data_IF_634850031639
#
_entry.id   IF_634850031639
#
_cell.length_a   1.000
_cell.length_b   1.000
_cell.length_c   1.000
_cell.angle_alpha   90.00
_cell.angle_beta   90.00
_cell.angle_gamma   90.00
#
_symmetry.space_group_name_H-M   'P 1'
#
loop_
_entity.id
_entity.type
_entity.pdbx_description
1 polymer ?
#
# COMPACT_ATOMS: atom_id res chain seq x y z
N UNK A 1 -21.52 2.94 10.74
CA UNK A 1 -20.63 2.85 9.49
C UNK A 1 -21.48 1.98 8.79
N UNK A 2 -21.64 1.64 7.62
CA UNK A 2 -22.98 1.55 6.53
C UNK A 2 -22.27 0.94 5.01
N UNK A 3 -22.12 -0.43 5.06
CA UNK A 3 -21.56 -0.91 3.94
C UNK A 3 -22.74 -0.98 2.86
N UNK A 4 -22.52 -0.49 1.85
CA UNK A 4 -23.23 -0.26 0.51
C UNK A 4 -22.94 -1.12 -0.78
N UNK A 5 -23.96 -1.86 -1.54
CA UNK A 5 -24.03 -2.87 -2.29
C UNK A 5 -23.92 -1.86 -3.96
N UNK A 6 -24.52 -0.67 -3.81
CA UNK A 6 -24.33 -0.03 -5.33
C UNK A 6 -24.14 1.66 -5.00
N UNK A 7 -24.35 2.26 -6.11
CA UNK A 7 -24.11 3.32 -5.98
C UNK A 7 -25.64 4.13 -5.53
N UNK A 8 -26.77 3.64 -6.07
CA UNK A 8 -28.28 4.08 -5.74
C UNK A 8 -28.03 3.50 -4.11
N UNK A 9 -28.04 2.83 -3.51
CA UNK A 9 -28.26 3.01 -1.89
C UNK A 9 -27.35 4.13 -1.38
N UNK A 10 -26.41 4.23 -1.98
CA UNK A 10 -25.36 5.39 -1.54
C UNK A 10 -25.79 6.98 -1.64
N UNK A 11 -26.71 6.83 -2.78
CA UNK A 11 -27.61 8.25 -3.15
C UNK A 11 -28.69 8.08 -2.44
N UNK A 12 -29.61 7.44 -2.39
CA UNK A 12 -30.89 7.45 -1.22
C UNK A 12 -30.12 7.44 -0.08
N UNK A 13 -29.29 6.95 0.46
CA UNK A 13 -28.61 7.13 2.35
C UNK A 13 -27.78 8.33 2.14
N UNK A 14 -27.50 9.18 1.23
CA UNK A 14 -26.86 10.21 1.26
C UNK A 14 -28.06 11.31 1.11
N UNK A 15 -29.35 11.37 1.05
CA UNK A 15 -30.54 12.32 1.35
C UNK A 15 -31.26 12.38 2.30
N UNK A 16 -30.60 11.13 3.06
CA UNK A 16 -31.39 11.32 4.64
C UNK A 16 -30.53 12.22 5.66
N UNK A 17 -31.82 12.96 5.83
CA UNK A 17 -31.54 13.99 6.76
C UNK A 17 -31.73 13.71 8.23
N UNK A 18 -33.13 12.85 8.63
CA UNK A 18 -33.29 12.64 9.22
C UNK A 18 -33.39 10.96 9.84
N UNK A 19 -33.66 10.20 11.26
CA UNK A 19 -34.00 9.35 11.22
C UNK A 19 -34.67 9.37 12.55
N UNK A 20 -35.89 8.78 12.55
CA UNK A 20 -36.70 8.95 13.79
C UNK A 20 -36.74 10.54 14.54
N UNK A 21 -36.64 11.57 13.69
CA UNK A 21 -37.05 12.98 14.21
C UNK A 21 -35.75 13.35 14.59
N UNK A 22 -35.24 12.29 14.24
CA UNK A 22 -33.34 12.57 14.43
C UNK A 22 -33.17 13.45 13.62
N UNK A 23 -31.79 14.49 13.37
CA UNK A 23 -31.18 14.89 12.34
C UNK A 23 -29.84 13.90 12.51
N UNK A 24 -29.85 13.59 10.85
CA UNK A 24 -28.25 12.64 10.73
C UNK A 24 -27.51 13.77 9.69
N UNK A 25 -26.44 13.31 9.82
CA UNK A 25 -25.26 13.86 8.35
C UNK A 25 -24.78 12.53 7.95
N UNK A 26 -24.92 12.27 6.78
CA UNK A 26 -24.56 10.95 6.47
C UNK A 26 -23.25 12.25 5.13
N UNK A 27 -21.97 11.43 4.77
CA UNK A 27 -20.89 11.07 4.31
C UNK A 27 -20.08 9.95 4.08
N UNK A 28 -19.49 10.13 2.78
CA UNK A 28 -18.66 9.20 2.12
C UNK A 28 -17.74 8.66 3.24
N UNK A 29 -17.34 7.81 3.31
CA UNK A 29 -15.59 7.76 4.57
C UNK A 29 -14.86 7.49 3.48
N UNK A 30 -14.07 8.84 3.96
CA UNK A 30 -13.09 9.19 2.68
C UNK A 30 -11.49 7.73 2.91
N UNK A 31 -11.42 7.47 3.86
CA UNK A 31 -10.37 6.38 3.87
C UNK A 31 -10.71 4.76 3.45
N UNK A 32 -12.22 4.21 3.55
CA UNK A 32 -12.63 3.03 2.84
C UNK A 32 -13.23 3.08 1.30
N UNK A 33 -13.64 4.50 0.87
CA UNK A 33 -13.69 4.59 -0.26
C UNK A 33 -12.01 4.92 -1.10
N UNK A 34 -11.32 4.64 -0.80
CA UNK A 34 -9.66 5.04 -1.35
C UNK A 34 -9.21 3.59 -1.46
N UNK A 35 -7.91 3.03 -2.29
CA UNK A 35 -7.70 2.17 -2.24
C UNK A 35 -6.03 2.31 -2.95
N UNK A 36 -5.22 2.04 -2.67
CA UNK A 36 -3.92 1.75 -3.43
C UNK A 36 -3.41 1.13 -4.56
N UNK A 37 -2.41 1.06 -5.57
CA UNK A 37 -1.94 0.29 -6.29
C UNK A 37 -0.72 1.07 -6.34
N UNK A 38 0.42 -0.01 -7.50
CA UNK A 38 1.47 0.21 -7.58
C UNK A 38 2.07 -0.02 -9.22
N UNK A 39 2.28 0.62 -10.06
CA UNK A 39 2.81 0.70 -11.01
C UNK A 39 4.41 0.95 -11.16
N UNK A 40 4.91 -0.16 -12.81
CA UNK A 40 6.25 0.57 -12.52
C UNK A 40 6.20 0.95 -14.37
N UNK A 41 6.72 1.65 -14.76
CA UNK A 41 6.95 2.06 -15.91
C UNK A 41 8.04 2.68 -16.15
N UNK A 42 9.25 2.59 -16.93
CA UNK A 42 10.30 3.72 -17.08
C UNK A 42 9.32 4.82 -18.10
N UNK A 43 8.67 4.85 -19.26
CA UNK A 43 8.44 6.03 -19.93
C UNK A 43 7.63 6.65 -18.84
N UNK A 44 7.60 6.54 -17.16
CA UNK A 44 7.03 7.63 -16.88
C UNK A 44 7.63 8.12 -16.17
N UNK A 45 9.21 8.13 -16.24
CA UNK A 45 10.28 8.24 -14.97
C UNK A 45 10.16 9.80 -14.99
N UNK A 46 10.14 10.63 -15.89
CA UNK A 46 10.25 12.11 -16.38
C UNK A 46 8.81 12.93 -15.90
N UNK A 47 7.72 12.12 -15.65
CA UNK A 47 6.57 12.76 -15.37
C UNK A 47 6.31 13.03 -13.62
N UNK A 48 6.19 14.20 -13.35
CA UNK A 48 6.10 14.76 -12.05
C UNK A 48 5.04 14.07 -11.24
N UNK A 49 4.75 14.08 -10.02
CA UNK A 49 3.79 13.22 -9.05
C UNK A 49 2.34 14.29 -9.22
N UNK A 50 2.60 15.62 -9.50
CA UNK A 50 1.63 16.29 -9.72
C UNK A 50 0.82 15.68 -11.33
N UNK A 51 1.73 15.94 -12.60
CA UNK A 51 0.93 15.44 -13.65
C UNK A 51 0.45 14.26 -13.86
N UNK A 52 0.63 13.45 -12.86
CA UNK A 52 0.15 11.62 -12.78
C UNK A 52 -1.22 12.30 -11.99
N UNK A 53 -1.57 13.33 -11.12
CA UNK A 53 -2.39 12.88 -10.17
C UNK A 53 -3.71 13.78 -11.06
N UNK A 54 -3.21 15.00 -12.12
CA UNK A 54 -3.80 15.90 -12.88
C UNK A 54 -4.44 14.87 -14.30
N UNK A 55 -3.39 13.73 -14.60
CA UNK A 55 -3.54 12.91 -16.38
C UNK A 55 -4.04 11.43 -15.90
N UNK A 56 -3.89 10.86 -14.65
CA UNK A 56 -4.47 9.50 -14.40
C UNK A 56 -5.81 9.15 -13.77
N UNK A 57 -6.98 9.20 -14.45
CA UNK A 57 -8.62 9.03 -13.86
C UNK A 57 -7.92 8.12 -12.85
N UNK A 58 -9.10 8.92 -11.79
CA UNK A 58 -9.06 8.89 -11.18
C UNK A 58 -7.97 8.25 -9.72
N UNK A 59 -7.22 8.74 -10.02
CA UNK A 59 -5.93 9.17 -8.93
C UNK A 59 -5.74 10.20 -8.09
N UNK A 60 -6.08 10.27 -6.95
CA UNK A 60 -5.91 11.39 -6.02
C UNK A 60 -4.46 11.43 -5.29
N UNK A 61 -3.85 10.91 -5.44
CA UNK A 61 -2.17 10.96 -5.05
C UNK A 61 -1.26 10.11 -5.77
N UNK A 62 -0.08 10.58 -5.92
CA UNK A 62 0.83 9.77 -6.62
C UNK A 62 1.95 9.60 -5.90
N UNK A 63 3.01 8.71 -5.52
CA UNK A 63 4.53 8.82 -4.77
C UNK A 63 5.29 7.79 -5.79
N UNK A 64 6.48 8.26 -6.09
CA UNK A 64 7.72 7.37 -6.83
C UNK A 64 8.72 7.10 -5.40
N UNK A 65 8.46 6.08 -6.16
CA UNK A 65 9.43 5.34 -4.68
C UNK A 65 10.80 5.60 -5.06
N UNK A 66 11.55 5.70 -4.16
CA UNK A 66 12.91 6.42 -3.73
C UNK A 66 13.38 5.27 -3.13
N UNK A 67 14.70 4.56 -3.82
CA UNK A 67 15.42 3.28 -2.82
C UNK A 67 16.85 4.15 -2.91
N UNK A 68 17.30 3.97 -1.57
CA UNK A 68 18.64 4.15 -0.68
C UNK A 68 20.28 3.02 -1.21
N UNK A 69 21.30 3.32 -2.11
CA UNK A 69 21.36 2.63 -2.57
C UNK A 69 23.27 3.23 -2.11
N UNK A 70 23.79 2.96 -0.85
CA UNK A 70 24.84 3.39 -0.25
C UNK A 70 24.25 4.94 0.20
N UNK A 71 24.83 6.00 -0.30
CA UNK A 71 24.80 7.57 -0.38
C UNK A 71 23.71 7.93 -1.23
N UNK A 72 23.65 7.55 -2.45
CA UNK A 72 23.00 7.70 -3.47
C UNK A 72 21.65 7.69 -2.88
N UNK A 73 20.52 8.31 -3.27
CA UNK A 73 19.26 8.26 -3.41
C UNK A 73 18.50 8.05 -4.86
N UNK A 74 18.41 7.03 -5.36
CA UNK A 74 17.90 6.85 -6.36
C UNK A 74 16.38 6.57 -6.85
N UNK A 75 15.94 7.41 -7.63
CA UNK A 75 14.35 7.83 -8.15
C UNK A 75 14.07 6.52 -8.62
N UNK A 76 13.42 5.40 -8.34
CA UNK A 76 12.64 3.94 -9.17
C UNK A 76 11.77 4.70 -10.13
N UNK A 77 11.62 3.35 -11.37
CA UNK A 77 10.34 3.49 -12.25
C UNK A 77 9.09 3.38 -11.40
N UNK A 78 9.39 2.96 -10.45
CA UNK A 78 8.08 2.57 -9.54
C UNK A 78 7.39 3.74 -8.66
N UNK A 79 5.57 3.62 -9.56
CA UNK A 79 4.98 4.29 -8.12
C UNK A 79 3.51 4.13 -7.41
N UNK A 80 3.50 4.17 -6.39
CA UNK A 80 2.78 4.47 -5.55
C UNK A 80 1.43 5.29 -6.08
N UNK A 81 0.20 4.64 -6.30
CA UNK A 81 -0.71 5.60 -6.48
C UNK A 81 -2.09 5.43 -5.80
N UNK A 82 -2.93 6.31 -4.76
CA UNK A 82 -3.88 6.17 -4.68
C UNK A 82 -5.19 6.63 -5.23
N UNK A 83 -5.74 5.45 -5.30
CA UNK A 83 -7.77 5.55 -5.77
C UNK A 83 -8.70 6.32 -5.26
N UNK A 84 -9.61 7.21 -5.71
CA UNK A 84 -10.79 7.68 -5.27
C UNK A 84 -11.81 6.21 -5.52
N UNK A 85 -11.24 5.06 -5.52
CA UNK A 85 -11.83 3.82 -5.51
C UNK A 85 -11.95 2.92 -4.48
N UNK A 86 -12.54 2.60 -3.80
CA UNK A 86 -12.23 1.07 -2.50
C UNK A 86 -11.60 -0.35 -3.43
N UNK A 87 -11.57 0.03 -4.00
CA UNK A 87 -10.43 -1.39 -5.45
C UNK A 87 -9.69 -0.53 -6.31
N UNK A 88 -8.49 -0.70 -6.33
CA UNK A 88 -7.68 -0.42 -7.67
C UNK A 88 -7.63 -1.10 -8.46
N UNK A 89 -7.66 0.04 -9.55
CA UNK A 89 -8.24 -0.79 -11.56
C UNK A 89 -6.86 -2.01 -11.38
N UNK A 90 -7.01 -2.55 -12.55
CA UNK A 90 -6.41 -4.09 -12.70
C UNK A 90 -5.37 -3.38 -13.86
N UNK A 91 -5.71 -1.71 -14.31
CA UNK A 91 -4.92 -1.50 -15.72
C UNK A 91 -5.62 0.13 -15.55
N UNK A 92 -4.45 1.00 -15.77
CA UNK A 92 -5.11 2.72 -16.28
C UNK A 92 -4.01 2.56 -17.66
N UNK A 93 -4.51 4.16 -17.74
CA UNK A 93 -3.94 4.62 -19.12
C UNK A 93 -3.03 5.37 -19.17
N UNK A 94 -2.18 5.51 -19.66
CA UNK A 94 -1.27 7.04 -19.71
C UNK A 94 -1.37 7.30 -20.76
N UNK A 95 -1.70 8.14 -21.45
CA UNK A 95 -1.99 8.43 -23.11
C UNK A 95 -1.81 7.07 -23.59
N UNK A 96 -0.91 6.76 -24.76
CA UNK A 96 -1.08 5.54 -25.85
C UNK A 96 -0.58 4.53 -24.91
N UNK A 97 -0.16 4.79 -23.26
CA UNK A 97 0.39 3.16 -22.72
C UNK A 97 -0.61 2.56 -21.75
N UNK A 98 -1.00 1.60 -21.88
CA UNK A 98 -1.69 0.62 -20.76
C UNK A 98 -0.66 -0.24 -19.76
N UNK A 99 -0.92 0.36 -18.73
CA UNK A 99 -0.31 0.03 -17.32
C UNK A 99 -0.54 -0.95 -15.93
N UNK A 100 -0.32 -2.26 -16.23
CA UNK A 100 -0.55 -2.93 -14.96
C UNK A 100 -0.51 -2.74 -13.46
N UNK A 101 -1.70 -2.45 -12.81
CA UNK A 101 -1.75 -1.65 -11.67
C UNK A 101 -1.85 -2.98 -10.50
N UNK A 102 -0.75 -3.40 -9.79
CA UNK A 102 -1.04 -4.44 -8.44
C UNK A 102 -1.07 -3.59 -7.05
N UNK A 103 -2.30 -4.31 -6.42
CA UNK A 103 -2.46 -4.33 -5.22
C UNK A 103 -1.23 -3.60 -4.57
N UNK A 104 -1.37 -2.50 -3.93
CA UNK A 104 -0.55 -2.17 -2.69
C UNK A 104 -0.41 -2.79 -1.69
N UNK A 105 0.93 -3.80 -1.05
CA UNK A 105 1.20 -4.23 -0.22
C UNK A 105 1.96 -3.52 0.56
N UNK A 106 1.32 -2.99 1.94
CA UNK A 106 1.96 -2.63 2.99
C UNK A 106 2.81 -3.67 3.67
N UNK A 107 4.01 -2.87 4.25
CA UNK A 107 5.24 -3.46 5.23
C UNK A 107 4.35 -3.90 6.51
N UNK A 108 4.59 -5.11 7.18
CA UNK A 108 4.04 -5.10 8.60
C UNK A 108 4.58 -3.90 9.46
N UNK A 109 3.38 -3.43 9.67
CA UNK A 109 3.10 -2.70 10.93
C UNK A 109 4.14 -3.39 11.96
N UNK A 110 5.49 -2.27 12.65
CA UNK A 110 5.90 -2.72 13.77
C UNK A 110 6.36 -1.97 14.75
N UNK A 111 5.78 -2.10 15.99
CA UNK A 111 5.63 -1.28 17.23
C UNK A 111 7.66 -0.74 17.65
N UNK A 112 7.38 0.42 17.12
CA UNK A 112 8.94 0.99 17.23
C UNK A 112 9.49 1.43 18.50
N UNK A 113 8.62 0.96 19.51
CA UNK A 113 8.38 0.90 21.19
C UNK A 113 8.83 -0.76 21.70
N UNK A 114 8.15 -1.46 21.07
CA UNK A 114 8.04 -2.90 22.14
C UNK A 114 8.61 -4.09 20.81
N UNK A 115 8.64 -3.65 19.66
CA UNK A 115 9.05 -4.55 18.29
C UNK A 115 8.26 -4.76 17.78
N UNK A 116 7.23 -5.44 18.58
CA UNK A 116 6.13 -6.36 18.29
C UNK A 116 5.35 -5.71 17.09
N UNK A 117 4.97 -6.57 16.60
CA UNK A 117 3.58 -6.27 14.97
C UNK A 117 2.62 -6.25 15.49
N UNK A 118 1.77 -5.16 14.66
CA UNK A 118 -0.14 -4.90 14.70
C UNK A 118 -0.69 -3.47 15.87
N UNK A 119 0.59 -2.62 16.01
CA UNK A 119 0.35 -1.66 16.50
C UNK A 119 1.67 -0.84 16.30
N UNK A 120 1.08 0.69 16.39
CA UNK A 120 2.45 1.58 16.26
C UNK A 120 2.54 2.19 17.76
N UNK A 121 3.49 3.27 17.58
CA UNK A 121 4.64 3.46 18.96
C UNK A 121 3.24 4.15 20.02
N UNK A 122 2.28 4.49 19.21
CA UNK A 122 1.54 5.63 20.10
C UNK A 122 0.24 5.05 20.72
N UNK A 123 0.06 3.87 20.17
CA UNK A 123 -0.96 2.49 20.41
C UNK A 123 -0.50 1.43 21.90
N UNK A 124 1.08 1.89 21.88
CA UNK A 124 1.80 0.66 22.75
C UNK A 124 1.68 1.12 24.43
N UNK A 125 1.26 0.33 25.00
CA UNK A 125 1.36 0.15 26.68
C UNK A 125 2.40 0.08 27.25
N UNK A 126 3.24 -0.70 26.74
CA UNK A 126 4.60 -0.86 27.20
C UNK A 126 5.82 0.72 27.90
N UNK A 127 5.67 0.47 28.57
CA UNK A 127 6.50 1.58 29.67
C UNK A 127 7.74 1.96 29.08
N UNK A 128 8.62 0.94 28.85
CA UNK A 128 10.13 1.42 28.21
C UNK A 128 10.05 1.25 26.15
N UNK A 129 10.90 1.42 26.00
CA UNK A 129 11.72 0.94 24.35
C UNK A 129 12.48 -0.18 25.09
N UNK A 130 12.51 -0.98 23.81
CA UNK A 130 13.62 -2.71 23.79
C UNK A 130 13.97 -2.00 22.75
N UNK A 131 15.54 -2.64 22.09
CA UNK A 131 15.80 -2.60 21.56
C UNK A 131 16.01 -3.44 20.23
N UNK A 132 16.09 -3.10 18.94
CA UNK A 132 15.32 -3.75 17.79
C UNK A 132 16.52 -4.91 17.47
N UNK A 133 17.72 -4.84 18.10
CA UNK A 133 19.01 -5.83 17.95
C UNK A 133 18.74 -7.02 18.65
N UNK A 134 18.72 -6.72 20.41
CA UNK A 134 18.11 -7.55 20.79
C UNK A 134 17.59 -7.99 22.39
N UNK A 135 16.07 -6.85 21.58
CA UNK A 135 14.87 -6.82 22.53
C UNK A 135 14.59 -6.52 23.56
N UNK A 136 16.17 -5.96 24.32
CA UNK A 136 16.38 -6.10 25.75
C UNK A 136 16.34 -4.28 25.84
N UNK A 137 15.79 -3.63 27.07
CA UNK A 137 15.80 -2.04 27.33
C UNK A 137 16.95 -1.60 28.02
N UNK A 138 16.98 -0.66 28.12
CA UNK A 138 18.10 -0.13 28.89
C UNK A 138 19.62 0.81 28.08
N UNK A 139 19.46 0.38 26.86
CA UNK A 139 20.51 0.95 26.17
C UNK A 139 19.87 1.75 24.83
N UNK A 140 20.31 2.48 24.46
CA UNK A 140 19.99 2.33 22.72
C UNK A 140 20.82 1.88 21.66
N UNK A 141 19.92 1.79 20.60
CA UNK A 141 20.53 0.71 19.90
C UNK A 141 21.54 0.75 19.27
N UNK A 142 22.33 1.77 18.73
CA UNK A 142 23.05 2.18 18.39
C UNK A 142 24.82 1.61 19.29
N UNK A 143 24.47 1.56 20.51
CA UNK A 143 25.59 0.70 21.30
C UNK A 143 25.29 -0.60 21.43
N UNK A 144 24.10 -1.00 20.81
CA UNK A 144 23.99 -2.29 21.19
C UNK A 144 24.82 -3.58 20.90
N UNK A 145 25.66 -3.68 22.13
CA UNK A 145 26.59 -4.99 21.93
C UNK A 145 26.17 -6.56 21.81
N UNK A 146 25.18 -6.77 22.12
CA UNK A 146 24.36 -8.11 22.70
C UNK A 146 24.15 -8.75 21.26
N UNK A 147 24.02 -10.33 21.42
CA UNK A 147 23.65 -10.94 20.39
C UNK A 147 22.46 -10.70 19.84
N UNK A 148 22.02 -10.91 18.61
CA UNK A 148 20.79 -10.20 17.97
C UNK A 148 19.59 -11.35 18.53
N UNK A 149 18.30 -10.85 18.78
CA UNK A 149 17.77 -11.59 19.32
C UNK A 149 15.92 -11.29 18.94
N UNK A 150 15.70 -11.95 18.36
CA UNK A 150 13.75 -11.07 17.64
C UNK A 150 13.06 -11.15 18.53
N UNK A 151 12.67 -10.71 19.46
CA UNK A 151 11.42 -10.56 20.06
C UNK A 151 9.64 -11.34 19.49
N UNK A 152 9.98 -11.33 18.16
CA UNK A 152 8.59 -11.82 17.58
C UNK A 152 8.72 -13.88 17.69
N UNK A 153 9.61 -13.84 16.91
CA UNK A 153 10.39 -15.27 16.55
C UNK A 153 11.11 -16.10 17.73
N UNK A 154 11.60 -15.34 18.33
CA UNK A 154 13.52 -15.87 19.50
C UNK A 154 14.04 -16.22 18.59
N UNK A 155 14.22 -15.84 17.33
CA UNK A 155 15.41 -16.05 16.80
C UNK A 155 16.63 -15.44 16.81
N UNK A 156 18.00 -15.51 15.88
CA UNK A 156 19.27 -15.08 16.45
C UNK A 156 19.55 -14.02 14.80
N UNK A 157 18.35 -12.82 14.90
CA UNK A 157 18.35 -11.92 14.31
C UNK A 157 17.53 -10.67 14.75
N UNK A 158 17.78 -9.43 14.44
CA UNK A 158 17.11 -7.98 15.05
C UNK A 158 15.56 -8.39 14.39
N UNK A 159 14.83 -7.89 15.53
CA UNK A 159 13.28 -7.64 15.17
C UNK A 159 12.32 -7.26 13.96
N UNK A 160 13.61 -6.19 13.21
CA UNK A 160 13.52 -5.70 11.72
C UNK A 160 13.53 -6.60 10.83
N UNK A 161 14.78 -7.75 10.65
CA UNK A 161 14.23 -8.71 9.82
C UNK A 161 13.29 -9.12 8.74
N UNK A 162 13.49 -9.05 7.61
CA UNK A 162 12.72 -9.42 6.75
C UNK A 162 12.60 -11.34 6.62
N UNK A 163 13.59 -11.89 7.31
CA UNK A 163 13.84 -13.13 6.95
C UNK A 163 12.98 -14.04 8.03
N UNK A 164 12.57 -13.01 8.97
CA UNK A 164 11.97 -13.24 10.33
C UNK A 164 10.30 -14.02 10.04
N UNK A 165 9.93 -15.52 10.28
CA UNK A 165 9.24 -16.08 10.08
C UNK A 165 7.89 -15.32 10.75
N UNK A 166 7.68 -14.81 11.61
CA UNK A 166 6.75 -13.87 11.45
C UNK A 166 6.38 -12.86 11.01
N UNK A 167 7.34 -12.08 10.56
CA UNK A 167 7.28 -11.18 9.35
C UNK A 167 6.50 -11.93 8.41
N UNK A 168 7.22 -12.56 7.94
CA UNK A 168 7.03 -13.66 6.82
C UNK A 168 5.21 -14.03 6.90
N UNK A 169 4.57 -14.16 7.63
CA UNK A 169 3.46 -14.30 8.35
C UNK A 169 2.49 -13.46 8.29
N UNK A 170 2.98 -12.11 8.83
CA UNK A 170 2.56 -10.85 8.55
C UNK A 170 2.45 -10.35 7.07
N UNK A 171 3.43 -10.31 6.48
CA UNK A 171 3.54 -9.73 5.04
C UNK A 171 2.35 -10.56 4.24
N UNK A 172 2.18 -11.99 4.92
CA UNK A 172 1.29 -12.69 3.68
C UNK A 172 -0.28 -12.55 3.90
N UNK A 173 -0.56 -12.05 4.75
CA UNK A 173 -1.77 -11.89 5.54
C UNK A 173 -2.35 -10.39 4.73
N UNK A 174 -1.02 -9.61 5.34
CA UNK A 174 -1.17 -8.35 4.22
C UNK A 174 -1.61 -8.52 2.87
N UNK A 175 -0.35 -9.08 2.07
CA UNK A 175 -0.82 -9.32 0.48
C UNK A 175 -2.61 -9.70 0.09
N UNK A 176 -2.88 -10.85 1.29
CA UNK A 176 -4.29 -11.58 0.68
C UNK A 176 -5.26 -10.24 1.10
N UNK A 177 -5.05 -9.80 2.22
CA UNK A 177 -6.08 -8.63 2.16
C UNK A 177 -5.84 -7.57 1.34
N UNK A 178 -4.36 -7.35 0.24
CA UNK A 178 -4.11 -6.30 -0.88
C UNK A 178 -5.11 -6.89 -1.78
N UNK A 179 -4.86 -8.62 -1.93
CA UNK A 179 -5.67 -8.74 -3.75
C UNK A 179 -6.65 -9.42 -3.15
N UNK A 180 -7.26 -9.51 -2.27
CA UNK A 180 -8.98 -9.96 -1.99
C UNK A 180 -9.74 -8.44 -1.80
N UNK A 181 -8.91 -7.97 -1.43
CA UNK A 181 -9.60 -6.63 -1.03
C UNK A 181 -10.68 -6.44 0.18
N UNK A 182 -10.64 -7.08 1.30
CA UNK A 182 -11.60 -7.78 1.77
C UNK A 182 -11.35 -6.53 3.19
N UNK A 183 -11.91 -6.56 4.60
CA UNK A 183 -11.76 -5.59 5.29
C UNK A 183 -11.95 -6.61 6.66
N UNK A 184 -10.91 -6.69 7.13
CA UNK A 184 -10.79 -7.90 8.40
C UNK A 184 -10.22 -6.95 9.58
N UNK A 185 -11.10 -7.45 10.50
CA UNK A 185 -10.76 -7.26 11.96
C UNK A 185 -10.05 -8.10 12.81
N UNK A 186 -9.14 -7.62 13.56
CA UNK A 186 -7.95 -8.54 14.61
C UNK A 186 -8.38 -9.50 14.49
N UNK A 187 -9.58 -10.09 15.57
CA UNK A 187 -10.00 -11.56 15.80
C UNK A 187 -9.90 -13.00 14.23
N UNK A 188 -9.84 -12.20 13.63
CA UNK A 188 -9.51 -12.56 11.65
C UNK A 188 -8.44 -13.73 11.82
N UNK A 189 -7.09 -12.63 12.42
CA UNK A 189 -5.94 -13.35 12.08
C UNK A 189 -5.80 -14.34 11.77
N UNK A 190 -6.03 -15.26 12.65
CA UNK A 190 -5.80 -17.02 12.98
C UNK A 190 -6.06 -17.32 11.64
N UNK A 191 -7.57 -17.10 11.91
CA UNK A 191 -7.97 -18.08 10.43
C UNK A 191 -7.68 -17.72 9.03
N UNK A 192 -6.99 -16.39 8.93
CA UNK A 192 -6.68 -16.02 7.64
C UNK A 192 -5.33 -16.61 7.28
N UNK A 193 -4.59 -17.07 8.26
CA UNK A 193 -3.11 -17.62 8.27
C UNK A 193 -3.58 -18.93 8.15
N UNK A 194 -4.60 -19.65 8.90
CA UNK A 194 -4.74 -20.69 8.37
C UNK A 194 -5.20 -21.07 6.97
N UNK A 195 -5.90 -20.34 6.86
CA UNK A 195 -6.56 -20.62 5.21
C UNK A 195 -5.45 -20.51 4.38
N UNK A 196 -4.10 -19.64 4.38
CA UNK A 196 -2.93 -19.39 3.74
C UNK A 196 -1.72 -20.20 4.00
N UNK A 197 -1.64 -21.00 5.07
CA UNK A 197 -1.35 -22.10 5.47
C UNK A 197 -1.60 -23.14 4.57
N UNK A 198 -3.02 -23.55 4.09
CA UNK A 198 -3.35 -25.24 3.17
C UNK A 198 -3.56 -24.48 1.99
N UNK A 199 -3.94 -23.21 1.64
CA UNK A 199 -4.43 -22.82 0.47
C UNK A 199 -3.60 -22.12 -0.68
N UNK A 200 -2.46 -21.24 -0.07
CA UNK A 200 -1.32 -20.55 -0.56
C UNK A 200 -0.20 -20.58 0.18
N UNK A 201 0.84 -21.82 0.26
CA UNK A 201 1.60 -21.50 1.40
C UNK A 201 2.95 -20.80 0.71
N UNK A 202 2.75 -20.46 -0.27
CA UNK A 202 3.78 -19.67 -1.04
C UNK A 202 4.10 -18.14 -0.60
N UNK A 203 2.79 -17.71 -0.35
CA UNK A 203 2.91 -16.43 0.48
C UNK A 203 3.72 -16.30 1.47
N UNK A 204 4.04 -17.55 2.24
CA UNK A 204 4.84 -17.29 3.68
C UNK A 204 6.34 -17.10 3.02
N UNK A 205 6.53 -17.52 1.68
CA UNK A 205 7.64 -17.12 1.74
C UNK A 205 8.81 -16.23 1.22
N UNK A 206 9.91 -15.52 1.60
CA UNK A 206 10.02 -14.66 0.86
C UNK A 206 10.64 -14.90 -0.39
N UNK A 207 9.75 -13.49 -0.74
CA UNK A 207 9.58 -12.97 -2.52
C UNK A 207 11.18 -13.12 -2.59
N UNK A 208 11.76 -13.73 -3.63
CA UNK A 208 12.83 -13.62 -4.46
C UNK A 208 12.72 -12.15 -5.36
N UNK A 209 12.00 -11.35 -5.27
CA UNK A 209 11.25 -10.25 -5.87
C UNK A 209 11.58 -8.65 -4.62
N UNK A 210 12.50 -8.73 -3.90
CA UNK A 210 12.93 -7.76 -3.64
C UNK A 210 14.22 -7.54 -5.08
N UNK A 211 14.49 -8.08 -5.89
CA UNK A 211 14.91 -7.32 -7.17
C UNK A 211 13.22 -8.11 -8.05
N UNK A 212 12.49 -7.30 -8.32
CA UNK A 212 11.50 -6.87 -9.54
C UNK A 212 12.16 -6.74 -10.95
N UNK A 213 12.51 -8.27 -11.50
CA UNK A 213 13.25 -8.39 -11.98
C UNK A 213 12.66 -9.82 -12.98
N UNK A 214 11.46 -10.16 -14.02
CA UNK A 214 11.56 -10.80 -15.11
C UNK A 214 10.04 -10.88 -14.55
N UNK A 215 9.43 -9.89 -15.91
CA UNK A 215 8.19 -9.89 -16.85
C UNK A 215 8.07 -8.68 -17.90
N UNK A 216 8.93 -8.68 -18.13
CA UNK A 216 8.84 -7.88 -19.54
C UNK A 216 10.00 -8.04 -20.56
N UNK A 217 10.43 -9.03 -21.29
CA UNK A 217 10.92 -9.53 -22.40
C UNK A 217 9.96 -9.55 -23.22
N UNK A 218 9.46 -9.14 -24.01
CA UNK A 218 8.85 -9.26 -25.72
C UNK A 218 8.17 -7.50 -25.71
N UNK A 219 8.65 -7.00 -27.08
CA UNK A 219 9.60 -6.72 -28.15
C UNK A 219 9.56 -5.29 -28.10
N UNK A 220 10.64 -4.88 -29.42
CA UNK A 220 11.34 -3.44 -29.48
C UNK A 220 10.11 -3.42 -30.26
N UNK A 221 9.43 -1.81 -30.17
CA UNK A 221 9.31 -0.91 -30.76
C UNK A 221 10.03 0.58 -30.83
N UNK A 222 10.05 1.49 -31.66
CA UNK A 222 10.78 2.56 -32.04
C UNK A 222 9.99 3.79 -31.06
N UNK A 223 11.65 4.58 -30.26
CA UNK A 223 11.60 5.59 -30.04
C UNK A 223 11.15 6.55 -30.87
N UNK A 224 9.93 7.25 -29.96
CA UNK A 224 8.67 8.32 -30.70
C UNK A 224 9.25 9.28 -29.27
N UNK A 225 10.17 10.44 -29.52
CA UNK A 225 9.86 11.54 -28.98
C UNK A 225 8.38 12.12 -28.82
N UNK A 226 8.48 12.50 -27.48
CA UNK A 226 7.06 13.20 -26.92
C UNK A 226 7.01 14.23 -27.09
N UNK A 227 6.43 14.84 -28.17
CA UNK A 227 6.02 16.07 -29.00
C UNK A 227 5.74 17.15 -27.13
N UNK A 228 6.13 18.30 -26.84
CA UNK A 228 5.66 19.04 -25.80
C UNK A 228 4.03 19.77 -26.75
N UNK A 229 3.15 19.50 -25.83
CA UNK A 229 1.81 19.73 -26.34
C UNK A 229 1.91 21.44 -25.69
N UNK A 230 1.74 22.54 -26.86
CA UNK A 230 1.74 23.74 -26.38
C UNK A 230 0.35 24.34 -26.15
N UNK A 231 -0.22 24.98 -24.56
CA UNK A 231 -1.25 24.79 -24.38
C UNK A 231 -1.99 25.87 -25.68
N UNK A 232 -3.00 25.49 -25.84
CA UNK A 232 -4.44 26.60 -26.25
C UNK A 232 -5.74 25.55 -26.25
N UNK A 233 -6.13 26.04 -24.94
CA UNK A 233 -7.31 25.61 -24.25
C UNK A 233 -8.52 26.41 -25.23
N UNK A 234 -9.28 25.50 -25.94
CA UNK A 234 -10.78 25.85 -25.98
C UNK A 234 -11.45 25.48 -25.07
N UNK A 235 -11.91 26.13 -24.68
CA UNK A 235 -13.15 25.97 -23.40
C UNK A 235 -14.47 24.88 -23.97
N UNK A 236 -14.66 24.42 -23.61
CA UNK A 236 -16.25 23.49 -24.13
C UNK A 236 -16.92 22.90 -22.89
N UNK A 237 -17.65 23.72 -22.50
CA UNK A 237 -18.42 22.93 -21.64
C UNK A 237 -19.38 21.64 -21.99
N UNK A 238 -19.10 20.47 -21.22
CA UNK A 238 -20.71 19.87 -21.65
C UNK A 238 -20.85 18.97 -20.23
N UNK A 239 -22.16 19.41 -19.93
CA UNK A 239 -23.23 18.96 -18.88
C UNK A 239 -24.01 17.81 -19.44
N UNK A 240 -24.36 16.81 -18.32
CA UNK A 240 -24.54 15.65 -19.23
C UNK A 240 -25.76 15.48 -17.53
N UNK A 241 -27.05 15.43 -17.70
CA UNK A 241 -28.44 15.04 -17.12
C UNK A 241 -28.41 13.72 -16.52
#
# INVERSE_FOLDING_TARGET
MVELKSNDQAKKLGAIATFLDIPVTVSPQKSLNSSKGVIRSRDLRCCSEEDMVEELSGVTHARRIKVRRGEDKIQTDTVDLTFDSPKPPSRIRAGYLTLDVRPYVPLPMRCYKCQRYGHGKDRCNKPAAVCVRCGKGGHVERDCLADPHCVNCRGDHAASSKTCPKFLEEQAILRYKAEMAVRFSKPLRQLLLNSIKRFQPELLLVPSNLSFERSQQRSPRMAAEVPKIMSHTIILFLWRS
#
